data_IF_915026687981
#
_entry.id   IF_915026687981
#
_cell.length_a   1.000
_cell.length_b   1.000
_cell.length_c   1.000
_cell.angle_alpha   90.00
_cell.angle_beta   90.00
_cell.angle_gamma   90.00
#
_symmetry.space_group_name_H-M   'P 1'
#
loop_
_entity.id
_entity.type
_entity.pdbx_description
1 polymer ?
#
# COMPACT_ATOMS: atom_id res chain seq x y z
N UNK A 1 -21.72 -33.77 21.40
CA UNK A 1 -22.46 -33.34 20.82
C UNK A 1 -22.02 -32.09 20.08
N UNK A 2 -20.42 -31.47 20.40
CA UNK A 2 -20.51 -30.25 19.77
C UNK A 2 -19.76 -29.69 18.53
N UNK A 3 -19.63 -30.73 17.51
CA UNK A 3 -19.45 -30.59 16.44
C UNK A 3 -20.40 -30.68 14.91
N UNK A 4 -21.70 -30.64 15.37
CA UNK A 4 -22.60 -30.62 14.58
C UNK A 4 -22.99 -29.02 14.31
N UNK A 5 -22.81 -28.38 14.74
CA UNK A 5 -23.05 -26.76 15.13
C UNK A 5 -21.82 -25.74 14.10
N UNK A 6 -21.02 -26.08 14.49
CA UNK A 6 -19.52 -25.93 13.98
C UNK A 6 -19.62 -25.86 12.28
N UNK A 7 -19.99 -27.19 12.22
CA UNK A 7 -19.87 -28.01 10.62
C UNK A 7 -20.76 -26.99 9.68
N UNK A 8 -22.76 -26.60 10.19
CA UNK A 8 -23.38 -25.85 9.72
C UNK A 8 -22.94 -24.37 9.70
N UNK A 9 -22.07 -24.10 10.76
CA UNK A 9 -21.83 -22.14 10.31
C UNK A 9 -20.69 -22.00 9.58
N UNK A 10 -19.88 -23.38 9.19
CA UNK A 10 -19.17 -23.25 8.06
C UNK A 10 -19.80 -23.46 6.70
N UNK A 11 -20.58 -24.37 6.39
CA UNK A 11 -21.78 -24.36 5.43
C UNK A 11 -22.11 -23.18 4.79
N UNK A 12 -22.40 -22.25 6.24
CA UNK A 12 -23.12 -21.55 5.21
C UNK A 12 -22.09 -19.87 5.10
N UNK A 13 -21.10 -20.11 5.30
CA UNK A 13 -20.35 -19.26 5.21
C UNK A 13 -19.92 -19.26 3.27
N UNK A 14 -19.49 -20.90 3.92
CA UNK A 14 -18.74 -21.52 2.30
C UNK A 14 -19.87 -20.82 0.87
N UNK A 15 -21.32 -21.03 1.37
CA UNK A 15 -22.58 -20.57 0.45
C UNK A 15 -22.64 -18.87 -0.02
N UNK A 16 -22.62 -18.25 1.25
CA UNK A 16 -22.74 -16.73 1.22
C UNK A 16 -20.99 -16.45 0.09
N UNK A 17 -20.22 -17.03 0.37
CA UNK A 17 -19.35 -16.77 -0.56
C UNK A 17 -19.08 -16.87 -1.89
N UNK A 18 -20.12 -18.44 -2.12
CA UNK A 18 -20.35 -18.77 -3.62
C UNK A 18 -21.57 -17.49 -3.78
N UNK A 19 -22.12 -17.47 -3.65
CA UNK A 19 -23.22 -15.95 -3.74
C UNK A 19 -22.60 -14.95 -3.99
N UNK A 20 -21.52 -14.25 -2.84
CA UNK A 20 -20.90 -13.30 -3.25
C UNK A 20 -19.88 -13.21 -4.41
N UNK A 21 -19.42 -14.39 -5.25
CA UNK A 21 -18.94 -14.30 -6.10
C UNK A 21 -19.62 -14.78 -7.78
N UNK A 22 -21.33 -15.48 -7.42
CA UNK A 22 -21.97 -15.91 -8.99
C UNK A 22 -22.78 -15.02 -9.28
N UNK A 23 -23.94 -15.01 -8.10
CA UNK A 23 -24.99 -13.85 -8.10
C UNK A 23 -25.11 -12.70 -7.94
N UNK A 24 -25.42 -12.02 -9.36
CA UNK A 24 -25.71 -11.04 -9.34
C UNK A 24 -27.05 -9.92 -8.65
N UNK A 25 -28.04 -10.83 -8.37
CA UNK A 25 -29.00 -10.23 -6.97
C UNK A 25 -28.30 -10.30 -5.94
N UNK A 26 -27.65 -11.00 -5.41
CA UNK A 26 -26.61 -11.20 -4.29
C UNK A 26 -25.64 -9.96 -3.99
N UNK A 27 -25.34 -9.99 -5.14
CA UNK A 27 -23.96 -8.48 -4.85
C UNK A 27 -24.17 -7.79 -5.08
N UNK A 28 -25.69 -7.24 -5.68
CA UNK A 28 -26.23 -6.04 -5.48
C UNK A 28 -27.09 -5.49 -4.06
N UNK A 29 -27.88 -6.77 -3.50
CA UNK A 29 -28.40 -6.54 -2.39
C UNK A 29 -27.33 -6.00 -1.14
N UNK A 30 -26.27 -6.63 -1.34
CA UNK A 30 -24.95 -6.13 -0.48
C UNK A 30 -25.06 -4.46 -0.35
N UNK A 31 -25.11 -4.23 -1.39
CA UNK A 31 -25.20 -2.49 -0.99
C UNK A 31 -26.64 -1.47 -0.38
N UNK A 32 -27.09 -2.38 -0.42
CA UNK A 32 -28.42 -1.77 0.59
C UNK A 32 -29.36 -1.40 -0.17
N UNK A 33 -30.32 -1.18 0.83
CA UNK A 33 -32.06 -1.72 -0.41
C UNK A 33 -32.16 -0.34 -1.21
N UNK A 34 -31.85 1.13 -0.86
CA UNK A 34 -31.87 2.23 -2.18
C UNK A 34 -30.87 2.22 -3.46
N UNK A 35 -29.88 1.39 -2.90
CA UNK A 35 -28.87 0.93 -4.29
C UNK A 35 -29.17 0.00 -4.75
N UNK A 36 -30.09 -1.51 -4.30
CA UNK A 36 -30.87 -2.29 -4.95
C UNK A 36 -31.28 -1.77 -5.85
N UNK A 37 -33.07 -1.33 -5.07
CA UNK A 37 -34.03 -0.80 -6.56
C UNK A 37 -33.08 0.20 -7.40
N UNK A 38 -32.33 0.98 -7.35
CA UNK A 38 -31.46 1.81 -8.31
C UNK A 38 -30.71 1.06 -8.90
N UNK A 39 -29.68 -0.02 -8.75
CA UNK A 39 -29.14 -1.10 -9.21
C UNK A 39 -30.29 -1.94 -10.50
N UNK A 40 -31.41 -2.48 -9.61
CA UNK A 40 -32.32 -3.14 -10.59
C UNK A 40 -33.33 -2.59 -11.80
N UNK A 41 -33.23 -0.94 -11.77
CA UNK A 41 -33.27 -0.15 -13.00
C UNK A 41 -32.35 0.03 -14.01
N UNK A 42 -31.22 -0.33 -13.60
CA UNK A 42 -30.02 -0.53 -14.96
C UNK A 42 -30.49 -1.57 -16.10
N UNK A 43 -29.80 -1.31 -16.96
CA UNK A 43 -29.94 -2.50 -18.28
C UNK A 43 -29.14 -3.41 -17.99
N UNK A 44 -29.44 -4.50 -17.97
CA UNK A 44 -28.78 -5.97 -18.02
C UNK A 44 -28.15 -6.39 -18.94
N UNK A 45 -26.76 -6.09 -19.82
CA UNK A 45 -25.89 -6.01 -20.78
C UNK A 45 -24.99 -6.89 -20.84
N UNK A 46 -24.61 -7.77 -21.70
CA UNK A 46 -23.32 -7.98 -21.82
C UNK A 46 -22.47 -6.91 -22.37
N UNK A 47 -22.59 -6.12 -23.55
CA UNK A 47 -21.74 -4.94 -24.02
C UNK A 47 -23.03 -3.85 -24.39
N UNK A 48 -21.94 -2.68 -24.43
CA UNK A 48 -23.37 -1.48 -25.26
C UNK A 48 -23.51 -1.52 -26.39
N UNK A 49 -24.92 -1.59 -26.59
CA UNK A 49 -25.23 -1.27 -28.26
C UNK A 49 -24.22 -0.61 -29.34
N UNK A 50 -23.77 0.46 -28.73
CA UNK A 50 -22.98 1.35 -29.65
C UNK A 50 -21.67 1.72 -28.94
N UNK A 51 -21.03 0.26 -28.53
CA UNK A 51 -19.83 0.37 -28.51
C UNK A 51 -19.10 0.30 -29.71
N UNK A 52 -17.94 1.25 -29.06
CA UNK A 52 -16.51 1.31 -30.83
C UNK A 52 -15.06 0.84 -30.26
N UNK A 53 -14.45 0.21 -30.36
CA UNK A 53 -13.17 -0.17 -29.85
C UNK A 53 -13.11 -1.68 -29.38
N UNK A 54 -12.14 -2.15 -28.78
CA UNK A 54 -11.74 -3.41 -28.14
C UNK A 54 -13.18 -3.45 -26.62
N UNK A 55 -13.41 -4.56 -26.85
CA UNK A 55 -13.96 -4.97 -25.45
C UNK A 55 -13.28 -5.12 -23.89
N UNK A 56 -13.91 -3.96 -23.47
CA UNK A 56 -13.05 -3.38 -22.07
C UNK A 56 -11.70 -3.07 -22.20
N UNK A 57 -11.14 -2.78 -23.12
CA UNK A 57 -10.07 -2.02 -23.58
C UNK A 57 -10.41 -1.13 -24.18
N UNK A 58 -11.28 -0.71 -23.79
CA UNK A 58 -11.39 1.37 -24.29
C UNK A 58 -12.62 1.84 -23.21
N UNK A 59 -12.54 2.91 -23.33
CA UNK A 59 -13.67 3.85 -22.29
C UNK A 59 -15.00 3.63 -23.30
N UNK A 60 -14.66 3.85 -24.56
CA UNK A 60 -16.06 3.68 -26.08
C UNK A 60 -16.03 2.09 -25.84
N UNK A 61 -15.83 1.10 -25.10
CA UNK A 61 -16.41 -0.32 -25.13
C UNK A 61 -16.08 -0.64 -24.16
N UNK A 62 -16.71 -0.60 -22.70
CA UNK A 62 -16.37 -0.56 -21.04
C UNK A 62 -16.94 -1.82 -20.90
N UNK A 63 -16.39 -2.95 -20.11
CA UNK A 63 -17.17 -3.71 -19.46
C UNK A 63 -18.79 -3.86 -18.80
N UNK A 64 -19.52 -4.09 -18.80
CA UNK A 64 -20.64 -3.96 -17.47
C UNK A 64 -20.10 -4.84 -16.82
N UNK A 65 -20.82 -4.22 -15.39
CA UNK A 65 -20.78 -4.99 -14.21
C UNK A 65 -21.61 -4.46 -13.22
N UNK A 66 -22.00 -5.26 -12.30
CA UNK A 66 -23.47 -4.89 -11.78
C UNK A 66 -22.75 -4.54 -10.08
N UNK A 67 -21.85 -2.96 -10.01
CA UNK A 67 -21.19 -2.38 -8.96
C UNK A 67 -19.65 -2.88 -8.51
N UNK A 68 -19.47 -2.68 -7.60
CA UNK A 68 -17.80 -2.84 -6.91
C UNK A 68 -17.71 -4.59 -6.44
N UNK A 69 -18.87 -4.83 -6.18
CA UNK A 69 -18.81 -6.50 -5.77
C UNK A 69 -18.57 -6.87 -6.92
N UNK A 70 -19.75 -7.06 -8.20
CA UNK A 70 -19.95 -7.42 -9.50
C UNK A 70 -18.29 -7.03 -10.38
N UNK A 71 -17.46 -6.56 -10.19
CA UNK A 71 -16.36 -6.11 -10.86
C UNK A 71 -15.20 -6.61 -10.31
N UNK A 72 -15.43 -6.89 -9.33
CA UNK A 72 -14.00 -7.63 -8.78
C UNK A 72 -14.73 -8.93 -9.17
N UNK A 73 -15.84 -9.71 -8.72
CA UNK A 73 -16.03 -11.17 -9.07
C UNK A 73 -16.11 -11.53 -10.52
N UNK A 74 -16.45 -10.69 -11.96
CA UNK A 74 -15.88 -10.77 -13.14
C UNK A 74 -14.41 -10.65 -13.25
N UNK A 75 -13.50 -9.52 -13.27
CA UNK A 75 -11.89 -9.55 -13.37
C UNK A 75 -11.61 -10.77 -12.57
N UNK A 76 -12.07 -11.58 -11.65
CA UNK A 76 -11.19 -12.70 -11.03
C UNK A 76 -11.61 -13.88 -11.16
N UNK A 77 -12.44 -13.71 -12.56
CA UNK A 77 -12.92 -15.30 -13.47
C UNK A 77 -12.33 -14.94 -14.42
N UNK A 78 -11.44 -13.95 -14.96
CA UNK A 78 -10.60 -13.69 -16.19
C UNK A 78 -9.57 -14.43 -16.05
N UNK A 79 -8.99 -15.76 -17.27
CA UNK A 79 -8.51 -16.44 -17.21
C UNK A 79 -7.39 -15.94 -18.67
N UNK A 80 -6.17 -16.02 -18.61
CA UNK A 80 -5.19 -15.42 -19.45
C UNK A 80 -5.07 -17.00 -20.63
N UNK A 81 -4.60 -16.79 -21.93
CA UNK A 81 -4.38 -17.34 -22.73
C UNK A 81 -3.16 -18.67 -22.34
N UNK A 82 -2.58 -18.59 -21.01
CA UNK A 82 -1.65 -19.30 -20.56
C UNK A 82 -2.23 -19.90 -19.70
N UNK A 83 -3.79 -19.77 -19.16
CA UNK A 83 -4.43 -20.53 -18.29
C UNK A 83 -4.69 -19.87 -16.73
N UNK A 84 -3.78 -18.42 -16.53
CA UNK A 84 -3.28 -18.17 -15.25
C UNK A 84 -4.42 -16.87 -14.77
N UNK A 85 -4.70 -17.01 -13.63
CA UNK A 85 -5.66 -15.66 -13.21
C UNK A 85 -5.06 -14.25 -13.50
N UNK A 86 -5.64 -13.15 -13.82
CA UNK A 86 -5.04 -12.06 -13.13
C UNK A 86 -4.89 -11.32 -11.71
N UNK A 87 -3.92 -10.61 -11.63
CA UNK A 87 -4.27 -9.61 -10.23
C UNK A 87 -4.50 -8.35 -11.04
N UNK A 88 -5.65 -7.85 -10.05
CA UNK A 88 -5.35 -6.25 -10.54
C UNK A 88 -6.26 -5.02 -9.38
N UNK A 89 -6.06 -4.05 -9.74
CA UNK A 89 -6.64 -3.07 -9.06
C UNK A 89 -7.29 -1.80 -9.54
N UNK A 90 -8.16 -0.68 -9.02
CA UNK A 90 -9.05 0.07 -9.71
C UNK A 90 -7.82 1.35 -9.80
N UNK A 91 -7.97 2.04 -11.01
CA UNK A 91 -6.85 3.02 -10.85
C UNK A 91 -7.79 4.01 -10.43
N UNK A 92 -8.58 4.12 -10.96
CA UNK A 92 -9.65 5.45 -11.04
C UNK A 92 -11.04 5.46 -11.67
N UNK A 93 -11.94 6.83 -11.77
CA UNK A 93 -12.75 6.90 -11.97
C UNK A 93 -12.59 7.95 -13.38
N UNK A 94 -13.21 7.69 -14.56
CA UNK A 94 -13.51 8.95 -15.20
C UNK A 94 -14.48 8.89 -15.71
N UNK A 95 -15.38 9.70 -16.35
CA UNK A 95 -16.64 9.69 -16.77
C UNK A 95 -17.81 8.73 -16.98
N UNK A 96 -17.86 8.35 -15.69
CA UNK A 96 -18.07 6.64 -14.68
C UNK A 96 -17.93 5.53 -15.19
N UNK A 97 -16.91 5.82 -16.21
CA UNK A 97 -16.03 4.47 -16.17
C UNK A 97 -14.76 4.30 -15.15
N UNK A 98 -14.85 2.81 -15.31
CA UNK A 98 -13.97 2.84 -13.88
C UNK A 98 -12.63 2.39 -14.44
N UNK A 99 -11.08 2.36 -14.53
CA UNK A 99 -10.54 2.00 -15.01
C UNK A 99 -9.49 1.31 -13.63
N UNK A 100 -9.05 0.05 -14.63
CA UNK A 100 -8.14 -1.05 -13.44
C UNK A 100 -6.98 -1.27 -14.29
N UNK A 101 -5.90 -1.59 -13.44
CA UNK A 101 -5.00 -2.45 -13.66
C UNK A 101 -4.75 -3.55 -13.67
N UNK A 102 -4.36 -4.38 -14.87
CA UNK A 102 -4.32 -5.66 -14.43
C UNK A 102 -2.89 -5.75 -14.81
N UNK A 103 -2.37 -7.37 -14.25
CA UNK A 103 -1.33 -8.21 -14.73
C UNK A 103 -1.66 -9.64 -14.37
N UNK A 104 -1.43 -10.69 -15.12
CA UNK A 104 -1.08 -12.23 -15.28
C UNK A 104 -0.43 -12.21 -14.03
N UNK A 105 -1.23 -13.55 -13.79
CA UNK A 105 -0.18 -14.18 -12.44
C UNK A 105 1.35 -15.04 -13.05
N UNK A 106 1.53 -15.19 -13.98
CA UNK A 106 2.73 -14.54 -14.80
C UNK A 106 3.80 -13.42 -14.96
N UNK A 107 3.08 -12.52 -14.35
CA UNK A 107 4.01 -11.70 -14.25
C UNK A 107 4.29 -10.82 -15.76
N UNK A 108 3.83 -11.50 -16.95
CA UNK A 108 4.16 -11.63 -18.75
C UNK A 108 3.57 -10.47 -19.21
N UNK A 109 1.66 -10.31 -19.07
CA UNK A 109 0.51 -9.78 -19.54
C UNK A 109 0.27 -8.52 -18.84
N UNK A 110 0.40 -6.99 -19.14
CA UNK A 110 0.48 -6.12 -18.24
C UNK A 110 -0.97 -5.14 -19.41
N UNK A 111 -1.77 -5.09 -18.65
CA UNK A 111 -2.77 -4.04 -19.60
C UNK A 111 -4.11 -3.13 -18.33
N UNK A 112 -5.19 -2.73 -19.16
CA UNK A 112 -5.78 -1.95 -18.45
C UNK A 112 -7.42 -2.86 -18.88
N UNK A 113 -8.23 -2.67 -17.89
CA UNK A 113 -9.72 -2.96 -18.42
C UNK A 113 -10.58 -1.78 -17.79
N UNK A 114 -11.68 -1.24 -18.81
CA UNK A 114 -12.09 -0.34 -18.64
C UNK A 114 -13.76 -1.05 -18.54
N UNK A 115 -14.47 -0.49 -17.22
CA UNK A 115 -15.96 -1.07 -16.51
C UNK A 115 -16.68 -0.22 -16.59
N UNK A 116 -17.96 -0.40 -17.06
CA UNK A 116 -19.25 0.57 -16.70
C UNK A 116 -20.00 -0.08 -15.15
N UNK A 117 -20.03 0.46 -14.43
CA UNK A 117 -20.38 -0.43 -13.20
C UNK A 117 -22.02 -0.13 -12.65
N UNK A 118 -22.46 0.55 -13.59
CA UNK A 118 -24.19 0.85 -13.18
C UNK A 118 -24.98 -0.25 -14.26
N UNK A 119 -24.90 -1.24 -13.90
CA UNK A 119 -25.70 -2.67 -14.66
C UNK A 119 -26.26 -3.29 -13.86
N UNK A 120 -27.58 -3.98 -13.73
CA UNK A 120 -28.45 -4.93 -12.78
C UNK A 120 -27.60 -6.21 -13.43
N UNK A 121 -26.70 -7.04 -13.95
CA UNK A 121 -25.80 -7.70 -13.83
C UNK A 121 -23.99 -7.66 -14.80
N UNK A 122 -23.43 -8.08 -14.39
CA UNK A 122 -22.26 -8.14 -14.86
C UNK A 122 -22.50 -9.29 -16.13
N UNK A 123 -21.43 -8.73 -17.12
CA UNK A 123 -21.03 -9.24 -18.40
C UNK A 123 -20.62 -10.81 -18.05
N UNK A 124 -21.11 -11.46 -19.68
CA UNK A 124 -20.89 -13.02 -19.49
C UNK A 124 -19.57 -13.41 -20.85
N UNK A 125 -19.39 -12.34 -21.26
CA UNK A 125 -18.58 -12.08 -22.69
C UNK A 125 -17.02 -11.97 -21.45
N UNK A 126 -15.99 -12.28 -22.30
CA UNK A 126 -14.32 -11.90 -22.17
C UNK A 126 -14.07 -11.05 -23.00
N UNK A 127 -12.82 -10.25 -22.50
CA UNK A 127 -11.77 -9.20 -23.16
C UNK A 127 -11.19 -10.16 -24.41
N UNK A 128 -10.81 -9.69 -25.35
CA UNK A 128 -10.08 -10.21 -26.43
C UNK A 128 -8.72 -10.71 -25.65
N UNK A 129 -8.16 -12.11 -25.72
CA UNK A 129 -7.27 -13.16 -25.03
C UNK A 129 -7.28 -13.33 -23.34
N UNK A 130 -8.56 -13.46 -23.49
CA UNK A 130 -8.59 -14.03 -22.24
C UNK A 130 -10.13 -15.34 -22.35
N UNK A 131 -10.25 -15.42 -21.31
CA UNK A 131 -11.61 -16.40 -20.88
C UNK A 131 -12.29 -16.44 -19.36
N UNK A 132 -13.57 -16.31 -19.60
CA UNK A 132 -14.26 -16.62 -18.08
C UNK A 132 -13.87 -18.28 -17.36
N UNK A 133 -13.60 -18.34 -16.31
CA UNK A 133 -13.63 -19.70 -15.49
C UNK A 133 -14.65 -20.28 -15.61
N UNK A 134 -14.74 -21.37 -15.73
CA UNK A 134 -16.05 -22.17 -15.96
C UNK A 134 -16.54 -23.09 -14.25
N UNK A 135 -15.39 -22.23 -13.35
CA UNK A 135 -16.03 -22.17 -11.92
C UNK A 135 -15.59 -21.55 -11.11
N UNK A 136 -15.98 -20.91 -10.37
CA UNK A 136 -15.97 -19.89 -9.28
C UNK A 136 -14.96 -20.00 -8.48
N UNK A 137 -14.34 -18.49 -9.18
CA UNK A 137 -12.78 -18.42 -8.47
C UNK A 137 -12.50 -17.26 -7.61
N UNK A 138 -11.91 -17.29 -5.93
CA UNK A 138 -11.51 -16.46 -5.37
C UNK A 138 -11.25 -14.94 -6.07
N UNK A 139 -11.14 -14.08 -5.23
CA UNK A 139 -10.86 -12.94 -5.07
C UNK A 139 -9.64 -12.36 -5.87
N UNK A 140 -8.72 -11.80 -6.62
CA UNK A 140 -7.38 -11.96 -7.09
C UNK A 140 -7.04 -10.20 -7.50
N UNK A 141 -8.04 -9.58 -6.86
CA UNK A 141 -7.65 -7.72 -6.62
C UNK A 141 -9.14 -7.18 -6.24
N UNK A 142 -8.62 -6.05 -6.01
CA UNK A 142 -9.02 -5.26 -5.01
C UNK A 142 -9.85 -3.67 -5.93
N UNK A 143 -10.91 -3.04 -5.14
CA UNK A 143 -11.88 -1.84 -6.02
C UNK A 143 -11.34 -0.59 -5.61
N UNK A 144 -9.67 -0.89 -4.59
CA UNK A 144 -9.12 0.77 -4.80
C UNK A 144 -7.81 0.83 -5.18
N UNK A 145 -7.15 2.19 -5.35
CA UNK A 145 -5.85 2.17 -6.03
C UNK A 145 -4.60 1.22 -5.02
N UNK A 146 -3.54 0.78 -5.83
CA UNK A 146 -2.78 -0.24 -5.10
C UNK A 146 -1.52 0.53 -5.37
N UNK A 147 -0.76 1.15 -4.81
CA UNK A 147 -0.06 2.16 -5.26
C UNK A 147 1.23 0.88 -5.79
N UNK A 148 2.09 -0.13 -5.39
CA UNK A 148 3.03 -1.02 -5.56
C UNK A 148 2.47 -2.26 -5.95
N UNK A 149 1.08 -2.10 -7.30
CA UNK A 149 0.85 -3.20 -7.29
C UNK A 149 1.83 -4.20 -8.53
N UNK A 150 2.08 -5.31 -8.32
CA UNK A 150 1.09 -6.34 -8.11
C UNK A 150 1.71 -6.75 -6.63
N UNK A 151 2.47 -6.23 -5.84
CA UNK A 151 3.06 -6.79 -4.39
C UNK A 151 2.31 -5.52 -3.53
N UNK A 152 2.58 -6.95 -2.38
CA UNK A 152 1.65 -7.05 -0.94
C UNK A 152 0.11 -7.48 -0.97
N UNK A 153 -0.03 -8.31 -1.80
CA UNK A 153 -1.55 -8.80 -1.69
C UNK A 153 -2.05 -9.03 -0.26
N UNK A 154 -0.90 -9.09 0.27
CA UNK A 154 -1.41 -10.03 1.78
C UNK A 154 -2.14 -8.51 2.45
N UNK A 155 -1.43 -7.82 2.22
CA UNK A 155 -1.89 -5.97 3.18
C UNK A 155 -2.95 -5.82 2.71
N UNK A 156 -2.82 -5.60 0.95
CA UNK A 156 -4.44 -5.62 0.46
C UNK A 156 -5.68 -6.11 1.04
N UNK A 157 -4.89 -7.63 1.54
CA UNK A 157 -6.43 -8.46 1.96
C UNK A 157 -6.67 -8.47 3.01
N UNK A 158 -5.89 -8.14 4.12
CA UNK A 158 -5.59 -8.07 5.64
C UNK A 158 -6.60 -6.39 5.79
N UNK A 159 -6.55 -5.32 4.91
CA UNK A 159 -7.11 -4.32 5.07
C UNK A 159 -8.62 -4.29 4.61
N UNK A 160 -8.80 -5.51 4.32
CA UNK A 160 -10.32 -5.74 4.03
C UNK A 160 -10.96 -6.48 5.42
N UNK A 161 -12.55 -5.73 5.44
CA UNK A 161 -13.25 -6.56 6.06
C UNK A 161 -13.12 -7.81 6.39
N UNK A 162 -13.29 -8.19 7.94
CA UNK A 162 -13.04 -9.63 8.50
C UNK A 162 -13.55 -10.30 7.45
N UNK A 163 -14.91 -10.16 7.34
CA UNK A 163 -16.25 -11.23 6.49
C UNK A 163 -16.17 -11.24 4.78
N UNK A 164 -15.27 -10.20 4.42
CA UNK A 164 -14.73 -9.96 2.67
C UNK A 164 -13.81 -10.78 2.56
N UNK A 165 -12.52 -10.77 3.90
CA UNK A 165 -11.18 -11.42 3.29
C UNK A 165 -11.26 -13.01 3.15
N UNK A 166 -12.43 -13.55 3.42
CA UNK A 166 -12.53 -14.90 3.02
C UNK A 166 -12.84 -14.93 1.35
N UNK A 167 -13.53 -14.20 0.28
CA UNK A 167 -13.99 -14.12 -0.70
C UNK A 167 -12.28 -14.21 -1.41
N UNK A 168 -11.50 -13.53 -0.59
CA UNK A 168 -10.21 -13.48 -1.78
C UNK A 168 -9.44 -14.71 -1.57
N UNK A 169 -8.50 -14.77 -2.95
CA UNK A 169 -7.48 -15.81 -2.67
C UNK A 169 -6.47 -16.12 -1.56
N UNK A 170 -6.02 -17.28 -1.38
CA UNK A 170 -4.87 -17.40 -0.47
C UNK A 170 -3.82 -16.71 -0.83
N UNK A 171 -3.36 -16.11 0.82
CA UNK A 171 -1.69 -15.88 0.69
C UNK A 171 -0.83 -16.45 -0.41
N UNK A 172 -0.53 -17.55 0.19
CA UNK A 172 0.13 -18.50 -0.23
C UNK A 172 0.15 -19.00 -1.65
N UNK A 173 -1.16 -19.47 -2.23
CA UNK A 173 -1.35 -19.44 -3.46
C UNK A 173 -0.91 -18.26 -4.69
N UNK A 174 -1.49 -16.97 -3.91
CA UNK A 174 -0.57 -16.05 -4.44
C UNK A 174 0.97 -16.00 -4.56
N UNK A 175 1.73 -15.39 -3.24
CA UNK A 175 2.93 -15.71 -3.26
C UNK A 175 3.85 -16.89 -4.44
N UNK A 176 3.05 -18.07 -4.13
CA UNK A 176 3.35 -19.19 -5.07
C UNK A 176 3.30 -19.00 -6.45
N UNK A 177 2.51 -18.49 -7.13
CA UNK A 177 2.11 -18.37 -8.37
C UNK A 177 3.03 -17.22 -8.79
N UNK A 178 3.33 -15.81 -7.71
CA UNK A 178 4.68 -14.78 -8.30
C UNK A 178 5.69 -14.91 -7.68
N UNK A 179 6.05 -16.76 -7.26
CA UNK A 179 7.44 -16.59 -6.78
C UNK A 179 8.19 -17.04 -8.13
N UNK A 180 9.69 -16.04 -7.94
CA UNK A 180 10.69 -16.53 -9.03
C UNK A 180 9.76 -15.44 -10.57
N UNK A 181 9.21 -15.36 -10.63
CA UNK A 181 8.61 -14.47 -11.86
C UNK A 181 9.20 -12.74 -11.50
N UNK A 182 9.43 -11.70 -12.70
CA UNK A 182 9.66 -10.86 -12.68
C UNK A 182 8.17 -10.27 -12.91
N UNK A 183 7.98 -9.39 -12.19
CA UNK A 183 6.83 -8.10 -12.38
C UNK A 183 7.31 -7.05 -13.01
N UNK A 184 7.51 -7.01 -13.96
CA UNK A 184 8.17 -5.36 -14.41
C UNK A 184 7.40 -5.38 -15.58
N UNK A 185 6.16 -3.70 -15.40
CA UNK A 185 5.39 -3.58 -16.79
C UNK A 185 6.99 -2.63 -17.62
N UNK A 186 6.35 -2.73 -19.01
CA UNK A 186 6.76 -2.59 -19.83
C UNK A 186 7.40 -0.58 -19.75
N UNK A 187 7.78 0.09 -20.13
CA UNK A 187 8.19 1.72 -20.15
C UNK A 187 6.86 1.64 -20.98
N UNK A 188 5.97 1.35 -21.84
CA UNK A 188 4.61 1.97 -22.39
C UNK A 188 3.77 1.75 -21.37
N UNK A 189 3.46 0.69 -21.09
CA UNK A 189 2.69 0.55 -19.69
C UNK A 189 2.54 1.53 -18.70
N UNK A 190 3.76 1.86 -17.78
CA UNK A 190 4.49 2.65 -17.34
C UNK A 190 3.97 4.02 -17.68
N UNK A 191 3.89 4.45 -18.52
CA UNK A 191 3.89 5.71 -19.02
C UNK A 191 2.76 5.71 -19.28
N UNK A 192 1.62 4.93 -20.00
CA UNK A 192 0.57 4.81 -20.32
C UNK A 192 -0.24 4.69 -18.90
N UNK A 193 0.12 3.89 -17.67
CA UNK A 193 -0.90 4.45 -16.31
C UNK A 193 -0.25 5.89 -15.99
N UNK A 194 0.89 6.74 -16.10
CA UNK A 194 0.96 7.55 -15.77
C UNK A 194 -0.24 8.75 -16.31
N UNK A 195 -0.04 8.79 -17.63
CA UNK A 195 -1.00 9.43 -18.25
C UNK A 195 -2.17 9.46 -17.71
N UNK A 196 -2.98 7.78 -17.66
CA UNK A 196 -4.06 7.66 -16.68
C UNK A 196 -4.35 8.50 -15.60
N UNK A 197 -3.21 8.40 -14.58
CA UNK A 197 -3.29 8.95 -13.48
C UNK A 197 -3.46 10.55 -13.42
N UNK A 198 -3.13 10.82 -14.37
CA UNK A 198 -2.63 12.38 -14.40
C UNK A 198 -3.73 13.18 -15.31
N UNK A 199 -4.64 12.99 -16.06
CA UNK A 199 -5.63 12.88 -16.63
C UNK A 199 -5.86 12.96 -18.11
N UNK A 200 -4.77 12.38 -18.70
CA UNK A 200 -4.64 12.46 -20.07
C UNK A 200 -4.96 11.32 -20.73
N UNK A 201 -5.77 11.81 -21.99
CA UNK A 201 -6.47 10.47 -22.55
C UNK A 201 -4.97 9.80 -23.61
N UNK A 202 -5.46 8.36 -23.32
CA UNK A 202 -4.49 7.49 -24.46
C UNK A 202 -3.68 7.75 -25.23
N UNK A 203 -1.91 7.19 -25.30
CA UNK A 203 -1.42 7.77 -26.26
C UNK A 203 -1.85 6.30 -27.41
N UNK A 204 -2.10 6.43 -28.35
CA UNK A 204 -2.13 5.49 -29.58
C UNK A 204 -1.13 4.56 -30.16
N UNK A 205 -1.56 3.49 -29.84
CA UNK A 205 -0.41 2.56 -30.26
C UNK A 205 0.19 2.41 -31.69
N UNK A 206 0.62 3.72 -32.22
CA UNK A 206 1.36 3.31 -33.85
C UNK A 206 1.84 5.12 -33.68
N UNK A 207 3.04 5.23 -33.14
CA UNK A 207 4.14 6.32 -33.77
C UNK A 207 5.68 5.44 -34.07
N UNK A 208 6.17 5.07 -35.54
CA UNK A 208 7.24 4.45 -35.32
C UNK A 208 8.57 4.92 -34.72
N UNK A 209 9.44 3.93 -33.86
CA UNK A 209 10.91 4.09 -33.72
C UNK A 209 11.29 5.30 -34.08
N UNK A 210 11.32 6.54 -33.14
CA UNK A 210 12.21 7.66 -33.05
C UNK A 210 13.11 7.91 -32.41
N UNK A 211 14.10 7.88 -32.73
CA UNK A 211 15.89 8.08 -32.08
C UNK A 211 16.09 7.94 -30.73
N UNK A 212 17.04 7.75 -29.82
CA UNK A 212 17.80 8.09 -28.69
C UNK A 212 17.96 9.74 -28.80
N UNK A 213 17.81 10.32 -27.63
CA UNK A 213 18.03 11.31 -27.42
C UNK A 213 18.60 11.54 -25.61
N UNK A 214 19.63 11.48 -25.28
CA UNK A 214 20.05 11.68 -23.90
C UNK A 214 20.15 13.01 -23.46
N UNK A 215 20.47 13.16 -22.09
CA UNK A 215 20.46 13.93 -21.34
C UNK A 215 18.88 14.14 -20.51
N UNK A 216 18.47 13.75 -19.16
CA UNK A 216 17.39 13.57 -18.42
C UNK A 216 16.65 14.99 -17.93
N UNK A 217 16.05 14.80 -16.84
CA UNK A 217 15.79 15.71 -15.83
C UNK A 217 14.96 14.74 -14.59
N UNK A 218 15.72 13.98 -13.98
CA UNK A 218 15.30 13.52 -12.28
C UNK A 218 16.00 14.96 -11.86
N UNK A 219 15.20 15.66 -11.15
CA UNK A 219 16.39 16.76 -9.81
C UNK A 219 15.37 17.76 -8.74
N UNK A 220 13.61 17.32 -9.88
CA UNK A 220 12.94 18.59 -9.14
C UNK A 220 11.86 18.06 -7.92
N UNK A 221 11.28 16.76 -7.70
CA UNK A 221 10.39 16.31 -6.97
C UNK A 221 10.75 15.67 -5.82
N UNK A 222 11.94 15.08 -6.46
CA UNK A 222 12.60 14.28 -5.42
C UNK A 222 13.25 14.88 -4.40
N UNK A 223 14.03 15.88 -4.63
CA UNK A 223 14.57 16.88 -4.07
C UNK A 223 13.19 17.66 -2.79
N UNK A 224 12.27 17.86 -3.37
CA UNK A 224 11.37 18.53 -2.37
C UNK A 224 10.60 17.52 -1.25
N UNK A 225 10.42 16.36 -1.81
CA UNK A 225 10.12 15.07 -0.71
C UNK A 225 11.22 14.57 -0.04
N UNK A 226 12.38 14.51 0.32
CA UNK A 226 13.32 14.40 0.86
C UNK A 226 13.57 15.38 1.97
N UNK A 227 13.44 16.32 1.24
CA UNK A 227 13.20 17.62 2.19
C UNK A 227 12.63 17.94 3.55
N UNK A 228 11.18 17.44 3.48
CA UNK A 228 9.75 17.49 3.92
C UNK A 228 10.16 16.10 5.26
N UNK A 229 10.60 15.37 4.58
CA UNK A 229 11.39 13.93 5.28
C UNK A 229 12.50 14.27 6.69
N UNK A 230 13.37 15.09 5.84
CA UNK A 230 14.57 15.69 6.45
C UNK A 230 13.61 16.91 7.94
N UNK A 231 12.77 17.70 7.48
CA UNK A 231 12.52 18.76 8.27
C UNK A 231 11.47 17.72 9.26
N UNK A 232 11.00 16.64 8.99
CA UNK A 232 10.25 15.84 9.75
C UNK A 232 10.84 15.53 10.65
N UNK A 233 12.12 14.94 10.52
CA UNK A 233 13.16 14.23 11.26
C UNK A 233 13.83 15.39 12.54
N UNK A 234 14.32 16.40 11.69
CA UNK A 234 14.79 17.43 12.88
C UNK A 234 14.04 18.16 13.80
N UNK A 235 12.57 18.19 13.17
CA UNK A 235 11.34 18.50 14.06
C UNK A 235 11.38 17.66 15.24
N UNK A 236 11.18 16.38 14.74
CA UNK A 236 11.10 15.56 15.92
C UNK A 236 12.72 14.82 16.85
N UNK A 237 13.73 15.30 16.26
CA UNK A 237 14.88 15.67 17.09
C UNK A 237 14.85 16.55 18.22
N UNK A 238 14.32 17.52 17.93
CA UNK A 238 14.33 18.65 18.67
C UNK A 238 12.84 18.56 19.83
N UNK A 239 11.94 17.99 19.44
CA UNK A 239 11.17 17.65 20.47
C UNK A 239 11.38 16.53 21.14
N UNK A 240 12.16 15.54 21.12
CA UNK A 240 12.55 14.48 22.01
C UNK A 240 13.71 15.13 22.84
N UNK A 241 14.72 15.82 22.06
CA UNK A 241 15.99 16.73 23.07
C UNK A 241 15.21 17.47 24.17
N UNK A 242 14.20 18.23 23.59
CA UNK A 242 13.10 18.80 24.98
C UNK A 242 12.28 18.10 25.99
N UNK A 243 12.08 17.15 25.70
CA UNK A 243 11.49 16.18 26.18
C UNK A 243 12.42 15.29 26.94
N UNK A 244 13.33 15.09 26.71
CA UNK A 244 14.64 14.23 27.39
C UNK A 244 14.87 14.97 28.71
N UNK A 245 15.28 16.82 28.11
CA UNK A 245 15.34 17.28 29.77
C UNK A 245 14.45 17.96 30.31
N UNK A 246 13.05 18.38 29.72
CA UNK A 246 11.95 18.44 30.67
C UNK A 246 10.97 17.32 31.31
N UNK A 247 10.89 16.07 30.69
CA UNK A 247 10.17 15.45 31.38
C UNK A 247 10.78 14.38 31.87
N UNK A 248 11.93 13.66 31.35
CA UNK A 248 12.85 12.52 31.68
C UNK A 248 13.66 12.73 32.92
N UNK A 249 13.81 14.39 32.82
CA UNK A 249 14.71 14.99 33.74
C UNK A 249 16.36 15.07 33.46
N UNK A 250 16.64 13.94 32.12
CA UNK A 250 17.74 14.24 32.21
C UNK A 250 18.53 15.41 31.72
N UNK A 251 19.76 15.19 32.44
CA UNK A 251 20.81 16.62 32.20
C UNK A 251 21.03 16.74 31.14
N UNK A 252 21.13 18.25 30.41
CA UNK A 252 21.87 18.54 29.18
C UNK A 252 22.98 17.85 28.74
N UNK A 253 24.14 17.85 29.49
CA UNK A 253 25.19 17.67 29.23
C UNK A 253 25.58 15.53 29.26
N UNK A 254 24.27 15.37 30.19
CA UNK A 254 24.45 13.38 29.35
C UNK A 254 23.42 13.00 28.45
N UNK A 255 23.03 14.02 27.55
CA UNK A 255 21.96 13.90 26.16
C UNK A 255 23.24 14.09 25.11
N UNK A 256 22.83 12.57 24.64
CA UNK A 256 23.74 12.13 23.65
C UNK A 256 22.70 12.48 22.45
N UNK A 257 22.84 13.55 21.80
CA UNK A 257 22.38 14.31 21.04
C UNK A 257 22.36 13.73 19.16
N UNK A 258 24.22 13.22 19.23
CA UNK A 258 24.02 12.16 18.47
C UNK A 258 22.90 11.28 18.21
N UNK A 259 22.61 10.14 19.61
CA UNK A 259 21.75 8.85 19.52
C UNK A 259 20.63 9.76 19.51
N UNK A 260 19.80 10.96 19.62
CA UNK A 260 18.76 11.88 19.39
C UNK A 260 18.29 11.38 18.10
N UNK A 261 19.28 11.82 16.89
CA UNK A 261 19.36 12.26 15.66
C UNK A 261 19.17 10.44 15.44
N UNK A 262 19.72 9.67 15.55
CA UNK A 262 19.89 8.40 15.12
C UNK A 262 17.96 7.79 15.38
N UNK A 263 17.71 8.10 16.28
CA UNK A 263 16.83 7.37 17.29
C UNK A 263 15.21 8.13 16.14
N UNK A 264 15.81 9.32 16.50
CA UNK A 264 14.44 10.33 15.68
C UNK A 264 14.53 9.98 13.63
N UNK A 265 15.53 9.23 13.19
CA UNK A 265 16.15 8.92 11.66
C UNK A 265 14.79 7.32 11.86
N UNK A 266 15.51 6.78 12.67
CA UNK A 266 15.19 5.69 12.96
C UNK A 266 13.43 5.40 12.70
N UNK A 267 13.05 5.94 13.66
CA UNK A 267 11.19 6.16 13.70
C UNK A 267 10.77 6.93 12.33
N UNK A 268 11.48 7.82 11.84
CA UNK A 268 10.61 8.43 10.08
C UNK A 268 10.70 7.95 9.47
N UNK A 269 11.93 6.98 9.39
CA UNK A 269 12.59 6.34 8.04
C UNK A 269 11.35 5.02 8.28
N UNK A 270 11.03 4.57 9.64
CA UNK A 270 10.12 3.13 9.51
C UNK A 270 8.39 3.47 9.47
N UNK A 271 8.37 4.74 9.85
CA UNK A 271 6.93 5.49 9.54
C UNK A 271 6.99 5.81 8.08
N UNK A 272 7.83 6.12 7.59
CA UNK A 272 7.48 6.26 5.96
C UNK A 272 7.86 5.08 5.32
N UNK A 273 8.49 4.09 5.59
CA UNK A 273 8.97 2.90 5.18
C UNK A 273 7.35 1.78 5.36
N UNK A 274 6.96 2.19 6.38
CA UNK A 274 5.39 1.31 6.59
C UNK A 274 4.37 1.94 6.11
N UNK A 275 4.14 2.99 6.16
CA UNK A 275 3.02 4.14 6.31
C UNK A 275 2.86 5.21 5.12
N UNK A 276 4.25 5.47 4.35
CA UNK A 276 4.32 6.58 3.16
C UNK A 276 3.59 5.67 1.95
N UNK A 277 2.99 5.73 1.27
CA UNK A 277 2.16 5.70 -0.11
C UNK A 277 3.42 6.17 -1.30
N UNK A 278 4.14 6.89 -1.11
CA UNK A 278 5.32 7.47 -1.87
C UNK A 278 5.91 6.24 -2.52
N UNK A 279 6.12 6.19 -3.92
CA UNK A 279 6.93 5.03 -4.75
C UNK A 279 8.50 4.81 -4.61
N UNK A 280 8.98 6.22 -4.34
CA UNK A 280 10.54 6.37 -4.27
C UNK A 280 10.66 6.67 -2.99
N UNK A 281 9.57 6.29 -1.88
CA UNK A 281 10.27 6.78 -0.62
C UNK A 281 11.28 6.11 0.18
N UNK A 282 11.96 4.83 -0.45
CA UNK A 282 13.56 4.49 0.27
C UNK A 282 14.39 5.45 -0.55
N UNK A 283 14.48 5.74 -1.37
CA UNK A 283 15.79 6.60 -2.51
C UNK A 283 15.36 7.83 -1.54
N UNK A 284 14.10 8.73 -1.25
CA UNK A 284 13.98 10.12 -0.66
C UNK A 284 14.54 9.88 0.98
N UNK A 285 14.17 8.38 1.55
CA UNK A 285 14.47 8.52 2.85
C UNK A 285 15.72 8.32 2.58
N UNK A 286 16.90 7.57 1.84
CA UNK A 286 18.16 7.61 1.93
C UNK A 286 18.79 8.97 1.69
N UNK A 287 18.39 9.51 0.87
CA UNK A 287 18.69 10.61 0.80
C UNK A 287 18.61 11.79 1.96
N UNK A 288 17.42 11.96 2.44
CA UNK A 288 17.08 12.19 3.71
C UNK A 288 17.75 12.38 4.93
N UNK A 289 18.24 10.79 5.10
CA UNK A 289 18.89 10.39 6.29
C UNK A 289 20.79 10.95 5.81
N UNK A 290 21.16 11.15 4.57
CA UNK A 290 22.12 11.72 4.75
C UNK A 290 22.51 13.03 4.79
N UNK A 291 21.29 13.53 4.09
CA UNK A 291 21.06 15.20 4.48
C UNK A 291 21.27 15.41 5.94
N UNK A 292 20.27 14.84 6.24
CA UNK A 292 19.86 14.94 7.69
C UNK A 292 21.41 14.49 8.90
N UNK A 293 22.03 13.40 8.49
CA UNK A 293 23.35 13.33 9.13
C UNK A 293 24.28 14.39 8.94
N UNK A 294 24.68 14.99 7.82
CA UNK A 294 25.60 16.35 7.72
C UNK A 294 24.83 16.90 8.25
N UNK A 295 23.84 17.61 8.78
CA UNK A 295 23.72 18.72 8.93
C UNK A 295 23.71 18.30 10.24
N UNK A 296 22.77 17.58 11.21
CA UNK A 296 22.69 17.60 13.06
C UNK A 296 24.35 16.96 13.60
N UNK A 297 24.94 16.39 12.59
CA UNK A 297 26.48 15.79 13.11
C UNK A 297 27.45 16.73 13.97
N UNK A 298 27.25 17.97 13.23
CA UNK A 298 28.51 19.63 13.78
C UNK A 298 27.32 19.48 15.13
N UNK A 299 26.04 20.11 15.22
CA UNK A 299 25.15 20.24 16.40
C UNK A 299 25.57 19.23 17.57
N UNK A 300 25.34 18.06 17.19
CA UNK A 300 25.40 17.13 18.10
C UNK A 300 27.23 17.01 19.30
N UNK A 301 27.91 17.66 18.67
CA UNK A 301 29.41 17.77 19.76
C UNK A 301 29.93 16.39 20.04
N UNK A 302 29.74 15.30 19.19
CA UNK A 302 30.45 14.37 19.49
C UNK A 302 31.97 14.47 19.08
N UNK A 303 32.06 15.25 17.70
CA UNK A 303 33.52 14.80 17.15
C UNK A 303 33.41 13.88 16.49
N UNK A 304 32.47 12.77 16.10
CA UNK A 304 32.65 11.79 15.20
C UNK A 304 32.04 12.01 13.89
N UNK A 305 33.53 11.35 12.76
CA UNK A 305 33.07 11.62 11.56
C UNK A 305 32.01 10.84 10.90
N UNK A 306 31.98 11.60 9.69
CA UNK A 306 30.10 10.98 9.11
C UNK A 306 30.50 9.45 9.03
N UNK A 307 31.04 8.98 8.03
CA UNK A 307 30.99 7.69 7.71
C UNK A 307 31.08 6.63 9.19
N UNK A 308 31.59 7.00 10.17
CA UNK A 308 31.44 6.45 11.94
C UNK A 308 30.21 6.44 12.06
N UNK A 309 29.54 7.86 12.03
CA UNK A 309 27.78 8.17 11.89
C UNK A 309 27.14 7.07 11.62
N UNK A 310 26.88 7.03 9.80
CA UNK A 310 26.72 6.44 9.56
C UNK A 310 26.54 4.66 9.56
N UNK A 311 27.66 4.17 9.83
CA UNK A 311 27.86 2.77 10.60
C UNK A 311 27.11 2.63 11.90
N UNK A 312 27.47 3.63 12.89
CA UNK A 312 26.21 3.55 14.08
C UNK A 312 24.91 3.78 13.83
N UNK A 313 24.54 4.55 13.13
CA UNK A 313 22.82 4.22 12.39
C UNK A 313 22.78 3.24 11.95
N UNK A 314 23.08 2.17 11.15
CA UNK A 314 23.07 1.21 10.54
C UNK A 314 22.78 0.13 11.67
N UNK A 315 23.75 0.13 12.71
CA UNK A 315 24.04 -0.81 13.79
C UNK A 315 22.39 -0.42 14.97
N UNK A 316 22.14 1.20 15.18
CA UNK A 316 21.15 1.44 15.64
C UNK A 316 19.94 0.97 15.34
N UNK A 317 19.69 1.19 13.86
CA UNK A 317 18.31 0.93 13.05
C UNK A 317 17.85 -0.44 13.28
N UNK A 318 18.70 -1.50 13.38
CA UNK A 318 18.34 -2.29 13.67
C UNK A 318 17.83 -3.25 14.75
N UNK A 319 18.22 -2.37 15.71
CA UNK A 319 17.23 -2.64 17.50
C UNK A 319 16.20 -1.68 17.14
N UNK A 320 15.98 -0.25 16.86
CA UNK A 320 14.91 0.49 16.76
C UNK A 320 14.20 -0.01 15.80
N UNK A 321 14.02 -1.30 14.96
CA UNK A 321 13.30 -1.55 13.71
C UNK A 321 12.68 -2.92 15.38
N UNK A 322 13.25 -3.54 15.94
CA UNK A 322 12.89 -4.76 16.40
C UNK A 322 11.56 -3.90 17.39
N UNK A 323 11.89 -3.12 18.18
CA UNK A 323 11.55 -1.92 18.71
C UNK A 323 10.36 -1.70 18.61
N UNK A 324 10.05 -1.14 16.93
CA UNK A 324 9.38 -0.12 16.34
C UNK A 324 8.20 -1.75 15.93
N UNK A 325 8.84 -3.04 15.59
CA UNK A 325 7.84 -3.78 15.37
C UNK A 325 6.94 -4.20 16.55
N UNK A 326 7.72 -4.18 17.55
CA UNK A 326 6.59 -4.34 18.57
C UNK A 326 5.77 -3.78 18.90
N UNK A 327 6.34 -2.46 18.79
CA UNK A 327 4.79 -1.20 18.92
C UNK A 327 4.14 -1.58 17.29
N UNK A 328 3.82 -1.83 16.71
CA UNK A 328 3.00 -2.43 15.62
C UNK A 328 2.24 -3.74 16.33
N UNK A 329 3.04 -4.34 17.02
CA UNK A 329 2.19 -5.87 17.03
C UNK A 329 1.21 -5.35 18.32
N UNK A 330 0.14 -5.36 17.97
CA UNK A 330 -1.06 -5.87 18.82
C UNK A 330 -1.28 -6.72 19.86
N UNK A 331 -0.43 -7.81 19.74
CA UNK A 331 -0.32 -8.54 20.80
C UNK A 331 0.68 -8.35 21.99
N UNK A 332 1.74 -7.54 21.55
CA UNK A 332 2.70 -6.97 22.71
C UNK A 332 2.12 -6.18 23.47
N UNK A 333 2.60 -6.91 25.06
CA UNK A 333 2.46 -5.82 26.27
C UNK A 333 3.76 -4.56 26.37
N UNK A 334 2.61 -3.74 26.32
CA UNK A 334 2.93 -2.38 26.69
C UNK A 334 4.49 -2.06 25.57
N UNK A 335 4.27 -1.71 24.49
CA UNK A 335 5.01 -1.91 23.27
C UNK A 335 6.12 -0.72 23.51
N UNK A 336 5.14 0.36 23.99
CA UNK A 336 5.90 1.95 24.17
C UNK A 336 6.55 2.09 24.86
N UNK A 337 6.84 1.25 26.03
CA UNK A 337 7.70 1.32 27.05
C UNK A 337 8.78 0.28 26.81
N UNK A 338 8.64 -0.39 25.98
CA UNK A 338 9.84 -1.35 25.59
C UNK A 338 10.77 -0.03 24.58
N UNK A 339 10.08 0.51 23.41
CA UNK A 339 10.76 1.30 22.70
C UNK A 339 11.57 2.48 23.41
N UNK A 340 10.60 3.05 24.67
CA UNK A 340 11.30 4.32 25.39
C UNK A 340 12.12 4.12 25.83
N UNK A 341 12.32 2.67 26.94
CA UNK A 341 13.68 2.33 27.91
C UNK A 341 14.66 1.67 27.05
N UNK A 342 14.63 1.45 25.85
CA UNK A 342 15.55 1.04 25.12
C UNK A 342 16.69 2.65 24.45
N UNK A 343 15.74 3.16 24.04
CA UNK A 343 16.04 4.64 23.86
C UNK A 343 16.42 5.77 24.45
N UNK A 344 16.13 5.54 26.47
CA UNK A 344 16.67 6.80 27.19
C UNK A 344 18.23 5.80 27.13
N UNK A 345 18.39 4.48 27.54
CA UNK A 345 19.45 4.32 27.98
C UNK A 345 20.50 4.15 26.83
N UNK A 346 19.92 4.73 25.44
CA UNK A 346 20.91 5.36 24.38
C UNK A 346 21.43 6.74 24.40
N UNK A 347 20.09 7.60 24.82
CA UNK A 347 20.46 9.06 24.82
C UNK A 347 20.84 9.13 25.83
N UNK A 348 21.24 8.73 27.44
CA UNK A 348 21.22 9.30 28.38
C UNK A 348 22.58 8.78 28.81
N UNK A 349 23.38 8.05 27.88
CA UNK A 349 25.23 7.46 27.68
C UNK A 349 24.70 6.38 28.55
N UNK A 350 23.68 5.39 29.27
CA UNK A 350 23.66 4.96 30.42
C UNK A 350 24.04 4.95 31.58
N UNK A 351 23.67 7.01 31.67
CA UNK A 351 23.76 7.42 32.85
C UNK A 351 22.43 7.64 33.94
N UNK A 352 21.58 6.61 33.22
CA UNK A 352 19.74 7.43 34.37
C UNK A 352 19.57 5.76 34.75
N UNK A 353 19.27 5.71 35.72
CA UNK A 353 18.76 4.55 36.15
C UNK A 353 16.96 4.80 35.44
N UNK A 354 16.28 3.39 35.47
CA UNK A 354 15.15 3.82 34.46
C UNK A 354 14.36 4.57 34.98
N UNK A 355 13.97 5.34 33.72
CA UNK A 355 13.07 6.56 34.02
C UNK A 355 11.67 6.31 33.85
N UNK A 356 11.47 7.41 34.47
CA UNK A 356 9.51 7.23 34.94
C UNK A 356 8.80 6.64 34.17
N UNK A 357 7.90 5.38 34.58
CA UNK A 357 7.05 4.71 33.40
C UNK A 357 6.47 5.47 32.51
N UNK A 358 5.47 6.49 33.15
CA UNK A 358 4.38 7.44 32.63
C UNK A 358 4.86 8.41 31.75
N UNK A 359 6.13 8.66 31.90
CA UNK A 359 7.23 9.65 31.17
C UNK A 359 7.32 9.16 30.07
N UNK A 360 8.12 8.21 29.95
CA UNK A 360 8.58 7.13 28.92
C UNK A 360 7.64 6.65 28.23
N UNK A 361 6.36 6.63 28.60
CA UNK A 361 5.05 5.93 27.54
C UNK A 361 4.67 6.91 26.76
N UNK A 362 4.90 8.22 27.27
CA UNK A 362 3.85 9.39 26.92
C UNK A 362 5.24 10.49 26.04
N UNK A 363 6.06 10.25 25.94
CA UNK A 363 6.97 10.86 25.04
C UNK A 363 7.33 10.13 23.84
N UNK A 364 7.28 8.49 23.85
CA UNK A 364 8.08 7.98 23.03
C UNK A 364 6.60 7.60 21.99
N UNK A 365 5.30 7.47 22.59
CA UNK A 365 4.17 6.69 22.09
C UNK A 365 3.37 7.97 21.28
N UNK A 366 3.57 9.22 21.43
CA UNK A 366 2.60 10.66 20.93
C UNK A 366 4.08 10.60 19.94
N UNK A 367 4.95 11.05 20.18
CA UNK A 367 5.80 11.44 18.70
C UNK A 367 6.18 9.85 17.81
N UNK A 368 5.53 8.69 18.18
CA UNK A 368 5.74 7.60 17.42
C UNK A 368 4.42 7.69 16.47
N UNK A 369 3.88 8.35 16.76
CA UNK A 369 2.52 8.23 16.38
C UNK A 369 2.02 9.11 15.60
N UNK A 370 2.30 10.06 15.73
CA UNK A 370 2.50 12.04 15.07
C UNK A 370 3.65 11.43 13.73
N UNK A 371 4.70 10.72 14.05
CA UNK A 371 5.29 10.07 12.81
C UNK A 371 4.78 9.29 12.21
N UNK A 372 3.49 8.54 12.19
CA UNK A 372 2.95 7.19 11.42
C UNK A 372 1.68 8.36 10.88
N UNK A 373 1.01 9.27 11.19
CA UNK A 373 0.14 10.35 10.77
C UNK A 373 0.46 10.80 9.69
N UNK A 374 1.52 11.79 9.63
CA UNK A 374 2.33 12.46 8.79
C UNK A 374 2.92 11.68 7.72
N UNK A 375 3.76 10.29 7.99
CA UNK A 375 3.48 8.91 7.02
C UNK A 375 2.41 8.88 6.06
N UNK A 376 1.53 8.94 6.71
CA UNK A 376 0.10 8.48 5.96
C UNK A 376 -0.29 9.62 5.63
N UNK A 377 -0.44 10.72 6.37
CA UNK A 377 -1.29 11.94 5.56
C UNK A 377 -0.50 13.03 4.57
N UNK A 378 0.81 13.09 5.09
CA UNK A 378 1.56 14.15 4.22
C UNK A 378 2.30 13.60 3.75
N UNK A 379 2.70 12.59 3.45
CA UNK A 379 3.45 11.82 2.74
C UNK A 379 3.06 10.57 1.44
#
# INVERSE_FOLDING_TARGET
MFGFGRKRKAEAALEKIAMALTDDDFQIRILGPEQYSQFKSFSAIDQHPKANGEFGGSTANPIPTNGPVGSLAYLSQLIDEQGGQILFHRIKVHNNIDIYEYVSLSGSNWGFFFLDMYHSRKSRLAPSGFSIAKRPLQLTGFNHFWDDFPFGFSEQKASMPDDLRLLYSSINSISENMRGKEFRPSDLHFRTRQGILQGGENPRPNDPEGKATEIGPGSKSAKALAEKISQQIVGFQSRIYRQSIEDLEISDRHVEKLEITLFSMSIVTLSVLYFSKQKNKEEDVEISQLDTLKQSLPASGSGVELNTAVKRYQERFSVYQKAYNLFLDSEAVEPEITLGQIVVGYISGGNMDLPPFMATQRVFSAGVLDNIDFAKNVL
#
